data_IF_814738990104
#
_entry.id   IF_814738990104
#
_cell.length_a   1.000
_cell.length_b   1.000
_cell.length_c   1.000
_cell.angle_alpha   90.00
_cell.angle_beta   90.00
_cell.angle_gamma   90.00
#
_symmetry.space_group_name_H-M   'P 1'
#
loop_
_entity.id
_entity.type
_entity.pdbx_description
1 polymer ?
#
# COMPACT_ATOMS: atom_id res chain seq x y z
N UNK A 1 -39.98 0.75 2.95
CA UNK A 1 -38.42 0.91 2.71
C UNK A 1 -38.18 -0.66 1.56
N UNK A 2 -38.10 -0.12 0.32
CA UNK A 2 -37.86 -1.57 -0.24
C UNK A 2 -36.05 -1.54 0.35
N UNK A 3 -35.55 -2.92 0.22
CA UNK A 3 -34.80 -3.89 0.93
C UNK A 3 -33.75 -4.01 -0.68
N UNK A 4 -33.12 -3.02 -1.13
CA UNK A 4 -32.39 -3.31 -2.27
C UNK A 4 -31.25 -4.39 -1.45
N UNK A 5 -31.30 -5.41 -2.74
CA UNK A 5 -30.97 -6.78 -2.84
C UNK A 5 -29.31 -6.63 -2.67
N UNK A 6 -28.46 -7.23 -2.00
CA UNK A 6 -27.13 -6.22 -2.25
C UNK A 6 -26.65 -6.97 -3.45
N UNK A 7 -25.58 -6.73 -4.47
CA UNK A 7 -25.03 -7.26 -5.21
C UNK A 7 -23.99 -8.24 -4.67
N UNK A 8 -24.09 -9.26 -5.66
CA UNK A 8 -23.61 -10.99 -5.86
C UNK A 8 -21.92 -10.23 -6.46
N UNK A 9 -21.13 -10.37 -5.93
CA UNK A 9 -19.48 -10.34 -6.20
C UNK A 9 -18.91 -11.58 -6.66
N UNK A 10 -19.12 -11.46 -7.81
CA UNK A 10 -18.82 -13.19 -8.42
C UNK A 10 -17.56 -13.19 -7.80
N UNK A 11 -15.96 -12.15 -7.87
CA UNK A 11 -14.97 -12.42 -7.81
C UNK A 11 -14.76 -12.51 -6.09
N UNK A 12 -15.48 -12.22 -5.37
CA UNK A 12 -15.49 -12.81 -3.85
C UNK A 12 -15.97 -13.72 -3.50
N UNK A 13 -17.01 -14.45 -4.30
CA UNK A 13 -17.29 -16.23 -4.23
C UNK A 13 -16.50 -16.90 -4.78
N UNK A 14 -15.46 -16.74 -6.03
CA UNK A 14 -14.46 -17.19 -6.35
C UNK A 14 -13.71 -17.60 -5.03
N UNK A 15 -13.14 -16.48 -4.64
CA UNK A 15 -11.94 -16.73 -3.87
C UNK A 15 -12.66 -17.40 -2.38
N UNK A 16 -13.68 -17.29 -1.69
CA UNK A 16 -14.72 -17.83 -0.96
C UNK A 16 -14.39 -19.42 -1.26
N UNK A 17 -14.80 -19.99 -2.50
CA UNK A 17 -15.09 -20.94 -2.99
C UNK A 17 -13.48 -21.99 -2.89
N UNK A 18 -12.52 -20.96 -2.94
CA UNK A 18 -11.44 -22.24 -2.79
C UNK A 18 -10.55 -21.70 -1.31
N UNK A 19 -11.73 -21.42 -0.71
CA UNK A 19 -11.03 -21.47 1.35
C UNK A 19 -10.45 -20.06 1.60
N UNK A 20 -10.29 -18.99 0.94
CA UNK A 20 -9.59 -17.86 1.39
C UNK A 20 -10.49 -16.91 2.23
N UNK A 21 -10.48 -16.64 3.49
CA UNK A 21 -10.77 -15.72 4.17
C UNK A 21 -10.93 -14.36 3.84
N UNK A 22 -11.69 -13.94 3.19
CA UNK A 22 -11.90 -12.54 2.54
C UNK A 22 -11.48 -11.23 3.24
N UNK A 23 -12.11 -11.74 4.40
CA UNK A 23 -12.03 -10.15 5.75
C UNK A 23 -10.60 -10.55 6.51
N UNK A 24 -9.88 -11.51 6.66
CA UNK A 24 -8.60 -11.89 7.23
C UNK A 24 -7.86 -10.75 5.83
N UNK A 25 -8.00 -10.96 4.45
CA UNK A 25 -7.02 -10.61 3.68
C UNK A 25 -7.37 -9.69 3.31
N UNK A 26 -8.52 -8.54 3.52
CA UNK A 26 -8.03 -7.40 3.23
C UNK A 26 -7.43 -6.67 4.50
N UNK A 27 -7.38 -7.08 5.69
CA UNK A 27 -7.17 -6.59 6.97
C UNK A 27 -5.47 -6.88 6.27
N UNK A 28 -4.88 -8.00 6.21
CA UNK A 28 -3.53 -7.69 5.82
C UNK A 28 -3.27 -6.84 4.63
N UNK A 29 -3.91 -6.69 3.93
CA UNK A 29 -3.76 -5.77 3.02
C UNK A 29 -3.93 -4.38 3.06
N UNK A 30 -5.00 -4.18 3.87
CA UNK A 30 -4.88 -2.61 4.63
C UNK A 30 -3.95 -2.32 5.30
N UNK A 31 -3.14 -2.87 6.32
CA UNK A 31 -2.00 -3.04 7.09
C UNK A 31 -1.00 -2.79 6.22
N UNK A 32 -0.69 -3.91 5.33
CA UNK A 32 0.10 -3.37 4.72
C UNK A 32 0.18 -2.22 3.37
N UNK A 33 -0.74 -1.61 3.23
CA UNK A 33 -0.91 -0.34 2.64
C UNK A 33 -0.39 0.87 3.20
N UNK A 34 -1.24 0.93 4.57
CA UNK A 34 -0.38 1.32 5.70
C UNK A 34 0.67 1.91 5.98
N UNK A 35 1.31 0.37 6.18
CA UNK A 35 2.91 0.73 6.35
C UNK A 35 4.10 1.45 5.00
N UNK A 36 3.34 0.91 3.98
CA UNK A 36 3.77 1.63 2.21
C UNK A 36 3.80 3.38 2.17
N UNK A 37 2.31 3.67 2.88
CA UNK A 37 1.97 5.15 2.56
C UNK A 37 2.92 5.96 3.79
N UNK A 38 3.15 4.84 4.96
CA UNK A 38 4.06 5.65 5.84
C UNK A 38 5.36 5.80 5.70
N UNK A 39 5.82 4.90 5.09
CA UNK A 39 7.46 4.49 4.51
C UNK A 39 7.40 5.71 3.73
N UNK A 40 6.54 5.61 2.35
CA UNK A 40 6.57 7.30 1.70
C UNK A 40 6.78 8.24 2.16
N UNK A 41 6.01 8.52 3.19
CA UNK A 41 6.09 10.13 4.56
C UNK A 41 7.01 10.10 4.36
N UNK A 42 7.87 8.91 5.20
CA UNK A 42 8.82 9.23 6.13
C UNK A 42 10.08 9.04 5.53
N UNK A 43 10.16 8.44 4.04
CA UNK A 43 11.62 8.80 3.54
C UNK A 43 11.26 10.34 2.41
N UNK A 44 10.02 10.74 2.32
CA UNK A 44 9.69 12.23 2.05
C UNK A 44 10.83 13.32 2.81
N UNK A 45 10.71 12.77 4.52
CA UNK A 45 11.17 13.41 5.30
C UNK A 45 12.93 13.34 5.44
N UNK A 46 13.01 11.46 5.35
CA UNK A 46 14.75 11.53 5.20
C UNK A 46 14.99 12.03 4.31
N UNK A 47 14.74 12.16 3.05
CA UNK A 47 15.30 12.62 1.93
C UNK A 47 15.65 14.43 1.68
N UNK A 48 14.65 14.84 2.48
CA UNK A 48 14.51 16.45 2.63
C UNK A 48 15.93 16.90 3.11
N UNK A 49 16.34 15.49 4.52
CA UNK A 49 17.35 16.16 5.01
C UNK A 49 19.01 15.63 4.64
N UNK A 50 18.84 14.91 4.04
CA UNK A 50 19.95 14.35 3.45
C UNK A 50 20.41 15.42 2.66
N UNK A 51 21.16 16.08 3.38
CA UNK A 51 21.71 17.53 2.68
C UNK A 51 23.88 16.98 2.42
N UNK A 52 24.61 18.09 2.23
CA UNK A 52 25.81 18.05 2.32
C UNK A 52 26.46 17.26 0.75
N UNK A 53 27.57 16.89 1.16
CA UNK A 53 28.23 16.31 -0.53
C UNK A 53 27.83 14.72 0.05
N UNK A 54 27.63 14.17 0.97
CA UNK A 54 27.60 13.08 1.29
C UNK A 54 26.20 12.87 1.29
N UNK A 55 25.40 13.57 1.56
CA UNK A 55 24.04 13.85 1.38
C UNK A 55 23.30 13.65 0.26
N UNK A 56 24.07 14.21 -0.73
CA UNK A 56 23.16 14.04 -2.14
C UNK A 56 23.46 13.10 -2.89
N UNK A 57 24.65 12.23 -2.09
CA UNK A 57 24.70 10.51 -2.72
C UNK A 57 23.49 9.48 -2.64
N UNK A 58 23.40 9.83 -1.26
CA UNK A 58 22.26 8.88 -0.54
C UNK A 58 21.08 9.64 -1.18
N UNK A 59 20.44 10.41 -1.64
CA UNK A 59 19.35 10.84 -1.65
C UNK A 59 18.63 10.30 -2.98
N UNK A 60 19.57 10.06 -3.96
CA UNK A 60 18.94 9.19 -5.50
C UNK A 60 18.38 7.75 -4.94
N UNK A 61 19.07 6.55 -4.20
CA UNK A 61 18.98 5.80 -2.96
C UNK A 61 17.63 5.85 -2.52
N UNK A 62 17.24 6.94 -1.65
CA UNK A 62 15.95 7.53 -1.13
C UNK A 62 14.97 7.52 -1.95
N UNK A 63 15.00 8.05 -2.94
CA UNK A 63 14.17 8.68 -4.20
C UNK A 63 13.99 7.58 -4.50
N UNK A 64 14.44 6.60 -4.96
CA UNK A 64 14.04 4.95 -5.45
C UNK A 64 13.20 3.89 -4.79
N UNK A 65 13.78 4.40 -3.35
CA UNK A 65 13.05 3.67 -2.46
C UNK A 65 11.54 4.12 -1.90
N UNK A 66 11.45 5.74 -1.56
CA UNK A 66 10.26 6.26 -1.74
C UNK A 66 9.17 6.01 -2.89
N UNK A 67 9.41 6.28 -4.19
CA UNK A 67 8.80 5.98 -5.26
C UNK A 67 8.50 4.77 -5.67
N UNK A 68 9.05 3.67 -5.02
CA UNK A 68 8.58 1.86 -5.15
C UNK A 68 7.41 1.98 -3.92
N UNK A 69 7.73 2.52 -2.94
CA UNK A 69 6.58 2.44 -1.54
C UNK A 69 5.73 2.99 -1.84
N UNK A 70 5.69 4.23 -2.99
CA UNK A 70 4.62 4.90 -3.77
C UNK A 70 3.53 3.98 -3.94
N UNK A 71 4.28 2.95 -5.52
CA UNK A 71 4.10 2.50 -6.13
C UNK A 71 2.92 0.75 -5.63
N UNK A 72 3.97 0.65 -4.14
CA UNK A 72 3.43 -0.41 -3.68
C UNK A 72 1.87 -0.42 -2.46
N UNK A 73 2.05 0.80 -2.36
CA UNK A 73 0.58 1.56 -2.22
C UNK A 73 -0.49 1.72 -3.01
N UNK A 74 -0.31 2.38 -3.90
CA UNK A 74 -1.14 2.03 -4.68
C UNK A 74 -1.94 0.93 -5.56
N UNK A 75 -0.46 0.00 -5.45
CA UNK A 75 -0.78 -1.48 -6.39
C UNK A 75 -2.19 -2.02 -4.76
N UNK A 76 -2.14 -1.87 -3.93
CA UNK A 76 -2.95 -2.64 -2.73
C UNK A 76 -4.76 -2.07 -2.42
N UNK A 77 -4.48 -0.85 -3.41
CA UNK A 77 -6.29 -0.15 -3.90
C UNK A 77 -6.87 -0.59 -4.95
#
# INVERSE_FOLDING_TARGET
MVKTKKPLVVGIEVLKKNGIDINKLIKELVSNASVEFTAYYYLTLLRANCTGIEGEGIKGVIEDARLEDLSHFESCI
#
